data_IF_372771893361
#
_entry.id   IF_372771893361
#
_cell.length_a   1.000
_cell.length_b   1.000
_cell.length_c   1.000
_cell.angle_alpha   90.00
_cell.angle_beta   90.00
_cell.angle_gamma   90.00
#
_symmetry.space_group_name_H-M   'P 1'
#
loop_
_entity.id
_entity.type
_entity.pdbx_description
1 polymer ?
#
# COMPACT_ATOMS: atom_id res chain seq x y z
N UNK A 1 -20.00 -12.36 -12.87
CA UNK A 1 -20.10 -11.03 -12.53
C UNK A 1 -21.75 -11.42 -12.86
N UNK A 2 -22.73 -11.30 -13.85
CA UNK A 2 -24.05 -11.74 -13.51
C UNK A 2 -24.70 -12.22 -12.20
N UNK A 3 -24.06 -13.08 -11.35
CA UNK A 3 -24.93 -13.14 -9.58
C UNK A 3 -24.61 -12.55 -9.78
N UNK A 4 -23.77 -11.14 -9.15
CA UNK A 4 -23.46 -9.88 -8.64
C UNK A 4 -23.39 -8.76 -9.10
N UNK A 5 -24.31 -8.96 -9.92
CA UNK A 5 -24.33 -7.55 -10.88
C UNK A 5 -24.80 -6.10 -9.95
N UNK A 6 -25.83 -6.58 -9.19
CA UNK A 6 -25.85 -5.30 -7.84
C UNK A 6 -24.95 -4.47 -7.51
N UNK A 7 -23.70 -5.58 -7.19
CA UNK A 7 -22.03 -5.11 -6.47
C UNK A 7 -21.23 -4.22 -7.22
N UNK A 8 -21.24 -4.29 -8.58
CA UNK A 8 -20.24 -4.28 -9.23
C UNK A 8 -21.09 -3.38 -10.53
N UNK A 9 -22.13 -2.88 -11.06
CA UNK A 9 -22.42 -2.30 -12.29
C UNK A 9 -22.54 -0.85 -12.32
N UNK A 10 -23.20 -0.27 -11.49
CA UNK A 10 -23.69 1.06 -11.38
C UNK A 10 -23.32 2.31 -10.64
N UNK A 11 -22.53 1.69 -9.69
CA UNK A 11 -22.16 3.01 -8.73
C UNK A 11 -20.79 3.58 -9.09
N UNK A 12 -20.09 4.66 -8.87
CA UNK A 12 -19.45 5.57 -8.95
C UNK A 12 -17.69 4.81 -8.93
N UNK A 13 -17.91 3.63 -8.24
CA UNK A 13 -16.41 3.15 -8.28
C UNK A 13 -17.20 1.40 -8.75
N UNK A 14 -17.30 1.86 -9.43
CA UNK A 14 -17.62 0.11 -10.04
C UNK A 14 -17.28 -0.21 -11.51
N UNK A 15 -17.68 -1.10 -12.34
CA UNK A 15 -17.20 -1.68 -13.10
C UNK A 15 -16.98 -0.71 -14.32
N UNK A 16 -17.93 0.24 -14.65
CA UNK A 16 -18.06 1.67 -15.33
C UNK A 16 -16.75 2.63 -15.45
N UNK A 17 -16.16 2.46 -14.34
CA UNK A 17 -14.95 3.17 -13.85
C UNK A 17 -13.85 2.99 -14.32
N UNK A 18 -13.41 1.69 -15.09
CA UNK A 18 -12.35 1.00 -15.42
C UNK A 18 -12.06 1.68 -16.93
N UNK A 19 -13.76 1.83 -17.33
CA UNK A 19 -13.51 2.35 -18.74
C UNK A 19 -13.51 3.79 -18.83
N UNK A 20 -14.20 4.78 -18.32
CA UNK A 20 -13.53 5.73 -17.79
C UNK A 20 -12.09 6.23 -17.45
N UNK A 21 -11.50 5.46 -16.54
CA UNK A 21 -9.96 5.40 -15.74
C UNK A 21 -8.81 5.38 -17.18
N UNK A 22 -9.96 4.27 -18.17
CA UNK A 22 -8.37 4.04 -19.43
C UNK A 22 -8.46 5.30 -20.49
N UNK A 23 -9.73 5.92 -20.45
CA UNK A 23 -9.76 7.01 -21.40
C UNK A 23 -9.15 8.05 -20.86
N UNK A 24 -9.23 8.61 -19.45
CA UNK A 24 -8.32 8.86 -19.22
C UNK A 24 -6.74 9.35 -18.55
N UNK A 25 -6.35 8.05 -18.60
CA UNK A 25 -5.26 7.53 -18.75
C UNK A 25 -4.54 7.75 -19.84
N UNK A 26 -4.93 7.37 -21.30
CA UNK A 26 -4.65 7.62 -22.28
C UNK A 26 -4.34 9.89 -22.56
N UNK A 27 -5.74 10.37 -22.14
CA UNK A 27 -5.82 11.81 -22.51
C UNK A 27 -4.66 12.48 -21.81
N UNK A 28 -3.89 11.74 -20.34
CA UNK A 28 -3.15 12.03 -19.91
C UNK A 28 -1.89 12.02 -20.08
N UNK A 29 -1.57 11.24 -21.52
CA UNK A 29 -0.18 10.85 -22.33
C UNK A 29 0.40 9.51 -21.40
N UNK A 30 -0.52 8.74 -20.37
CA UNK A 30 -0.32 7.62 -20.03
C UNK A 30 -0.43 6.46 -21.53
N UNK A 31 0.57 5.56 -22.18
CA UNK A 31 0.32 4.97 -22.86
C UNK A 31 0.03 3.68 -22.24
N UNK A 32 -0.68 3.32 -23.01
CA UNK A 32 -1.37 1.92 -22.69
C UNK A 32 -1.39 0.70 -23.92
N UNK A 33 -1.11 -0.08 -23.76
CA UNK A 33 -0.94 -1.01 -24.87
C UNK A 33 -1.54 -2.67 -24.25
N UNK A 34 -2.48 -2.99 -24.73
CA UNK A 34 -2.95 -4.46 -25.02
C UNK A 34 -3.22 -5.70 -25.75
N UNK A 35 -2.74 -6.65 -25.27
CA UNK A 35 -3.07 -8.01 -26.04
C UNK A 35 -3.76 -8.84 -25.49
N UNK A 36 -4.83 -9.50 -26.81
CA UNK A 36 -6.14 -9.87 -26.60
C UNK A 36 -5.74 -11.22 -27.02
N UNK A 37 -5.24 -11.98 -25.73
CA UNK A 37 -4.38 -13.32 -26.03
C UNK A 37 -5.67 -14.84 -25.47
N UNK A 38 -6.47 -14.13 -25.38
CA UNK A 38 -7.87 -14.79 -24.85
C UNK A 38 -9.36 -14.20 -25.57
N UNK A 39 -10.50 -14.76 -25.50
CA UNK A 39 -11.70 -14.48 -25.62
C UNK A 39 -12.14 -13.40 -24.65
N UNK A 40 -12.27 -11.86 -25.40
CA UNK A 40 -12.53 -10.84 -24.90
C UNK A 40 -14.51 -10.41 -25.23
N UNK A 41 -15.11 -10.44 -24.31
CA UNK A 41 -16.71 -10.66 -24.49
C UNK A 41 -17.52 -8.99 -23.37
N UNK A 42 -18.16 -8.58 -24.57
CA UNK A 42 -19.14 -7.70 -24.24
C UNK A 42 -18.29 -6.40 -23.58
N UNK A 43 -18.42 -5.72 -22.70
CA UNK A 43 -18.03 -4.57 -21.76
C UNK A 43 -16.32 -5.21 -21.91
N UNK A 44 -15.59 -6.20 -21.92
CA UNK A 44 -14.37 -6.79 -21.87
C UNK A 44 -13.70 -6.78 -23.12
N UNK A 45 -15.02 -6.31 -24.18
CA UNK A 45 -14.22 -5.89 -25.73
C UNK A 45 -13.84 -4.75 -26.03
N UNK A 46 -14.06 -3.53 -25.28
CA UNK A 46 -13.77 -2.14 -25.39
C UNK A 46 -12.89 -1.99 -24.50
N UNK A 47 -12.23 -3.02 -23.65
CA UNK A 47 -10.88 -2.32 -22.69
C UNK A 47 -9.74 -2.32 -23.59
N UNK A 48 -9.45 -3.54 -24.45
CA UNK A 48 -8.23 -3.35 -25.50
C UNK A 48 -8.39 -2.33 -26.21
N UNK A 49 -9.45 -2.31 -26.54
CA UNK A 49 -9.50 -1.26 -28.11
C UNK A 49 -9.91 0.21 -27.93
N UNK A 50 -10.23 0.76 -26.48
CA UNK A 50 -10.04 1.88 -25.71
C UNK A 50 -8.43 2.01 -24.96
N UNK A 51 -7.37 0.84 -25.28
CA UNK A 51 -6.11 1.63 -24.96
C UNK A 51 -5.04 2.00 -26.35
N UNK A 52 -4.27 2.74 -25.95
CA UNK A 52 -3.77 3.39 -27.45
C UNK A 52 -3.06 2.48 -28.11
N UNK A 53 -2.61 1.46 -28.11
CA UNK A 53 -2.33 0.44 -29.11
C UNK A 53 -2.78 -1.25 -28.43
N UNK A 54 -3.60 -2.08 -29.97
CA UNK A 54 -4.05 -2.99 -29.40
C UNK A 54 -3.45 -4.58 -30.16
N UNK A 55 -2.68 -5.46 -29.65
CA UNK A 55 -2.20 -6.82 -30.13
C UNK A 55 -3.63 -7.99 -30.21
N UNK A 56 -3.60 -8.69 -31.21
CA UNK A 56 -4.08 -9.84 -31.28
C UNK A 56 -3.35 -11.29 -31.65
N UNK A 57 -4.11 -11.83 -30.65
CA UNK A 57 -3.13 -13.35 -31.13
C UNK A 57 -3.93 -14.55 -31.82
N UNK A 58 -3.49 -14.71 -32.88
CA UNK A 58 -3.75 -16.01 -34.06
C UNK A 58 -4.82 -17.19 -33.01
N UNK A 59 -5.85 -17.14 -33.43
CA UNK A 59 -6.72 -18.58 -33.04
C UNK A 59 -6.84 -18.31 -31.24
N UNK A 60 -6.17 -17.63 -30.46
CA UNK A 60 -6.79 -17.80 -29.33
C UNK A 60 -7.27 -16.14 -28.67
N UNK A 61 -7.19 -15.03 -29.48
CA UNK A 61 -7.55 -13.72 -29.34
C UNK A 61 -8.50 -14.00 -29.80
N UNK A 62 -9.47 -13.35 -29.52
CA UNK A 62 -11.05 -13.40 -30.05
C UNK A 62 -11.85 -12.13 -29.88
N UNK A 63 -12.05 -10.77 -30.15
CA UNK A 63 -13.01 -9.65 -29.43
C UNK A 63 -14.41 -9.81 -30.12
N UNK A 64 -15.45 -10.01 -29.45
CA UNK A 64 -17.08 -9.30 -29.76
C UNK A 64 -18.01 -8.76 -28.71
N UNK A 65 -18.80 -8.17 -29.31
CA UNK A 65 -19.70 -7.61 -28.17
C UNK A 65 -21.06 -8.64 -27.81
N UNK A 66 -21.42 -10.05 -28.73
CA UNK A 66 -21.92 -11.15 -28.45
C UNK A 66 -21.10 -12.30 -28.81
N UNK A 67 -20.76 -13.28 -28.38
CA UNK A 67 -20.25 -14.44 -29.19
C UNK A 67 -21.48 -15.45 -30.24
N UNK A 68 -20.39 -16.48 -30.68
CA UNK A 68 -21.33 -16.96 -31.69
C UNK A 68 -22.96 -17.58 -31.19
N UNK A 69 -23.11 -18.25 -29.81
CA UNK A 69 -23.71 -18.78 -29.34
C UNK A 69 -25.40 -17.28 -28.92
N UNK A 70 -24.65 -16.62 -28.88
CA UNK A 70 -25.62 -15.07 -28.28
C UNK A 70 -26.63 -14.71 -29.53
N UNK A 71 -25.26 -14.33 -30.74
CA UNK A 71 -25.80 -14.13 -32.29
C UNK A 71 -27.00 -15.07 -33.08
N UNK A 72 -26.74 -16.59 -32.40
CA UNK A 72 -27.47 -17.45 -33.12
C UNK A 72 -29.04 -17.02 -32.48
N UNK A 73 -28.90 -16.98 -31.10
CA UNK A 73 -30.17 -16.90 -30.26
C UNK A 73 -30.53 -15.78 -30.57
N UNK A 74 -30.16 -13.98 -30.75
CA UNK A 74 -31.09 -12.83 -30.72
C UNK A 74 -31.29 -13.03 -32.32
N UNK A 75 -30.42 -13.24 -33.58
CA UNK A 75 -30.68 -13.09 -34.63
C UNK A 75 -30.66 -14.27 -35.75
N UNK A 76 -30.48 -15.25 -34.95
CA UNK A 76 -30.31 -16.98 -35.92
C UNK A 76 -29.20 -16.94 -36.75
N UNK A 77 -28.43 -16.12 -36.70
CA UNK A 77 -27.40 -16.24 -37.44
C UNK A 77 -26.06 -17.22 -37.38
N UNK A 78 -25.57 -18.56 -37.98
CA UNK A 78 -24.99 -19.03 -37.11
C UNK A 78 -23.68 -18.43 -37.79
N UNK A 79 -22.58 -18.55 -36.79
CA UNK A 79 -21.29 -18.16 -37.24
C UNK A 79 -20.35 -18.70 -36.14
N UNK A 80 -18.98 -19.00 -36.20
CA UNK A 80 -17.90 -19.68 -35.30
C UNK A 80 -17.53 -18.12 -35.16
N UNK A 81 -16.48 -18.18 -34.02
CA UNK A 81 -15.68 -17.36 -32.98
C UNK A 81 -14.63 -16.65 -33.59
N UNK A 82 -13.98 -17.20 -34.54
CA UNK A 82 -13.14 -16.68 -35.20
C UNK A 82 -13.28 -16.09 -36.15
N UNK A 83 -14.61 -16.55 -37.13
CA UNK A 83 -14.65 -15.70 -38.48
C UNK A 83 -15.48 -14.48 -37.65
N UNK A 84 -16.45 -14.85 -36.13
CA UNK A 84 -17.16 -13.39 -36.04
C UNK A 84 -16.30 -12.22 -35.49
N UNK A 85 -15.09 -12.28 -34.85
CA UNK A 85 -14.18 -11.31 -34.31
C UNK A 85 -13.01 -12.50 -33.87
N UNK A 86 -12.51 -13.19 -34.76
CA UNK A 86 -10.91 -13.52 -34.77
C UNK A 86 -9.91 -12.64 -35.24
N UNK A 87 -8.65 -13.13 -34.91
CA UNK A 87 -7.82 -11.78 -35.17
C UNK A 87 -7.48 -11.70 -37.08
N UNK A 88 -7.80 -12.61 -38.24
CA UNK A 88 -8.02 -12.09 -39.04
C UNK A 88 -8.99 -11.22 -39.38
N UNK A 89 -10.56 -11.48 -38.88
CA UNK A 89 -11.22 -10.30 -38.55
C UNK A 89 -11.53 -9.33 -37.95
N UNK A 90 -10.15 -9.05 -37.30
CA UNK A 90 -10.32 -7.79 -36.44
C UNK A 90 -9.09 -6.69 -36.85
N UNK A 91 -8.00 -8.09 -37.43
CA UNK A 91 -6.60 -7.13 -38.51
C UNK A 91 -6.82 -6.79 -39.43
N UNK A 92 -7.81 -7.17 -40.40
CA UNK A 92 -7.58 -7.43 -42.14
C UNK A 92 -9.18 -6.54 -42.22
N UNK A 93 -10.23 -6.96 -41.65
CA UNK A 93 -11.80 -6.40 -42.05
C UNK A 93 -12.06 -5.28 -41.36
N UNK A 94 -12.19 -5.36 -40.04
CA UNK A 94 -12.53 -4.26 -38.99
C UNK A 94 -11.91 -3.25 -39.15
N UNK A 95 -10.06 -4.06 -38.89
CA UNK A 95 -9.45 -2.47 -38.54
C UNK A 95 -9.16 -1.89 -37.20
N UNK A 96 -9.74 -2.82 -36.45
CA UNK A 96 -10.14 -2.82 -34.47
C UNK A 96 -8.45 -2.68 -34.17
N UNK A 97 -8.21 -3.96 -34.30
CA UNK A 97 -6.87 -3.92 -33.67
C UNK A 97 -5.43 -3.83 -34.31
N UNK A 98 -4.40 -3.21 -33.86
CA UNK A 98 -3.37 -2.69 -34.65
C UNK A 98 -2.29 -3.52 -35.15
N UNK A 99 -1.65 -4.44 -34.60
CA UNK A 99 -1.58 -5.73 -34.50
C UNK A 99 -1.65 -7.44 -34.38
N UNK A 100 -1.30 -8.28 -35.38
CA UNK A 100 -1.66 -8.97 -35.37
C UNK A 100 -0.54 -10.31 -35.31
N UNK A 101 -0.37 -11.50 -34.00
CA UNK A 101 1.00 -12.03 -33.77
C UNK A 101 0.35 -13.21 -33.87
N UNK A 102 1.35 -14.16 -34.30
CA UNK A 102 0.97 -16.19 -33.87
C UNK A 102 0.78 -16.45 -32.80
N UNK A 103 1.08 -15.82 -32.09
CA UNK A 103 1.21 -16.59 -30.57
C UNK A 103 1.48 -15.91 -28.95
N UNK A 104 1.07 -16.25 -27.94
CA UNK A 104 1.15 -15.19 -26.83
C UNK A 104 3.51 -14.94 -26.68
N UNK A 105 3.69 -15.18 -27.07
CA UNK A 105 5.13 -15.58 -26.64
C UNK A 105 5.37 -14.20 -27.97
N UNK A 106 5.13 -14.00 -28.65
CA UNK A 106 5.22 -12.96 -30.14
C UNK A 106 4.51 -11.68 -29.70
N UNK A 107 3.62 -11.72 -28.67
CA UNK A 107 2.75 -10.47 -28.30
C UNK A 107 3.73 -10.08 -27.56
N UNK A 108 4.07 -10.28 -26.53
CA UNK A 108 5.05 -9.75 -25.36
C UNK A 108 6.55 -9.42 -25.99
N UNK A 109 6.99 -9.88 -27.17
CA UNK A 109 7.90 -9.49 -27.88
C UNK A 109 7.30 -8.33 -28.06
N UNK A 110 6.10 -8.06 -28.94
CA UNK A 110 5.32 -6.98 -29.76
C UNK A 110 5.52 -5.77 -28.59
N UNK A 111 4.92 -6.03 -27.44
CA UNK A 111 5.10 -5.39 -26.23
C UNK A 111 6.35 -4.34 -25.88
N UNK A 112 7.50 -5.56 -25.74
CA UNK A 112 8.41 -5.23 -25.74
C UNK A 112 9.20 -4.16 -26.63
N UNK A 113 8.92 -4.38 -28.02
CA UNK A 113 9.68 -3.65 -29.20
C UNK A 113 8.76 -2.34 -29.60
N UNK A 114 7.29 -2.17 -28.98
CA UNK A 114 7.03 -0.71 -29.17
C UNK A 114 7.15 -0.27 -27.70
N UNK A 115 7.51 -0.67 -26.70
CA UNK A 115 7.89 0.28 -25.79
C UNK A 115 9.48 0.76 -25.82
N UNK A 116 10.66 -0.29 -26.38
CA UNK A 116 11.81 0.27 -27.00
C UNK A 116 11.85 1.51 -27.94
N UNK A 117 10.68 2.02 -28.51
CA UNK A 117 10.43 2.86 -29.29
C UNK A 117 9.51 3.95 -28.85
N UNK A 118 9.66 4.08 -27.62
CA UNK A 118 8.63 5.19 -26.76
C UNK A 118 9.55 6.00 -26.82
N UNK A 119 9.58 6.83 -26.61
CA UNK A 119 10.47 8.19 -26.80
C UNK A 119 10.57 8.55 -25.08
N UNK A 120 11.88 8.99 -25.01
CA UNK A 120 12.07 9.80 -23.50
C UNK A 120 11.17 10.55 -22.80
N UNK A 121 10.96 10.15 -21.48
CA UNK A 121 10.22 11.24 -20.40
C UNK A 121 11.17 12.16 -19.27
N UNK A 122 10.69 13.30 -19.07
CA UNK A 122 11.21 13.70 -18.14
C UNK A 122 10.94 12.80 -16.85
N UNK A 123 12.02 12.54 -15.90
CA UNK A 123 12.02 12.04 -14.58
C UNK A 123 11.71 12.75 -13.44
N UNK A 124 11.54 11.95 -12.55
CA UNK A 124 11.28 12.68 -11.06
C UNK A 124 12.56 13.50 -10.45
N UNK A 125 13.70 12.98 -11.09
CA UNK A 125 14.81 13.40 -10.44
C UNK A 125 15.32 13.27 -9.19
N UNK A 126 14.77 12.10 -8.38
CA UNK A 126 15.59 11.50 -7.47
C UNK A 126 16.91 11.05 -7.35
N UNK A 127 17.71 11.46 -6.20
CA UNK A 127 18.95 11.79 -5.80
C UNK A 127 19.24 10.33 -6.48
N UNK A 128 20.32 9.24 -6.85
CA UNK A 128 21.11 8.22 -7.16
C UNK A 128 22.69 8.20 -7.06
N UNK A 129 23.33 7.83 -6.31
CA UNK A 129 24.97 7.38 -5.76
C UNK A 129 25.13 6.47 -6.40
N UNK A 130 26.27 5.86 -5.97
CA UNK A 130 27.10 4.35 -5.61
C UNK A 130 26.01 4.04 -4.67
N UNK A 131 26.00 2.46 -5.10
CA UNK A 131 24.72 1.70 -3.95
C UNK A 131 26.49 0.96 -3.19
N UNK A 132 25.95 1.01 -1.97
CA UNK A 132 27.13 0.11 -0.75
C UNK A 132 26.21 -0.75 -0.38
N UNK A 133 26.89 -1.63 0.45
CA UNK A 133 26.31 -3.16 0.89
C UNK A 133 25.92 -2.25 2.38
N UNK A 134 24.48 -2.60 2.95
CA UNK A 134 24.28 -2.10 4.34
C UNK A 134 25.61 -2.56 5.42
N UNK A 135 25.37 -1.75 6.46
CA UNK A 135 26.19 -2.29 7.76
C UNK A 135 26.26 -3.89 8.41
N UNK A 136 25.31 -4.14 8.64
CA UNK A 136 24.84 -5.88 8.79
C UNK A 136 24.74 -6.53 7.12
N UNK A 137 24.57 -7.89 7.47
CA UNK A 137 24.54 -8.70 6.52
C UNK A 137 22.70 -8.62 6.58
N UNK A 138 22.12 -8.79 5.32
CA UNK A 138 21.08 -8.46 5.26
C UNK A 138 20.17 -9.80 5.70
N UNK A 139 21.09 -11.11 5.38
CA UNK A 139 20.39 -12.53 5.75
C UNK A 139 20.70 -12.76 7.13
N UNK A 140 21.08 -11.68 8.08
CA UNK A 140 20.66 -11.72 9.39
C UNK A 140 19.32 -10.48 10.18
N UNK A 141 18.67 -10.37 8.26
CA UNK A 141 17.25 -9.27 9.60
C UNK A 141 16.44 -9.93 9.55
N UNK A 142 15.96 -11.32 10.00
CA UNK A 142 15.05 -12.25 10.92
C UNK A 142 15.07 -12.30 12.00
N UNK A 143 16.98 -11.92 12.17
CA UNK A 143 17.13 -11.92 14.24
C UNK A 143 16.81 -10.49 14.10
N UNK A 144 16.76 -9.48 13.93
CA UNK A 144 15.72 -8.12 14.12
C UNK A 144 14.88 -7.98 15.21
N UNK A 145 13.77 -8.98 14.79
CA UNK A 145 12.29 -9.21 15.57
C UNK A 145 12.26 -9.94 16.70
N UNK A 146 12.00 -9.67 17.88
CA UNK A 146 11.94 -10.93 18.72
C UNK A 146 10.77 -11.65 18.71
N UNK A 147 10.42 -12.84 18.79
CA UNK A 147 9.59 -13.95 19.19
C UNK A 147 8.40 -13.52 19.73
N UNK A 148 8.83 -12.90 20.56
CA UNK A 148 7.75 -12.59 21.49
C UNK A 148 6.60 -11.54 21.42
N UNK A 149 6.02 -11.00 20.69
CA UNK A 149 5.96 -10.04 20.49
C UNK A 149 5.91 -8.51 21.56
N UNK A 150 5.26 -9.13 22.76
CA UNK A 150 5.64 -7.94 23.66
C UNK A 150 6.92 -7.28 24.41
N UNK A 151 7.96 -7.95 23.36
CA UNK A 151 9.13 -7.87 24.01
C UNK A 151 9.19 -6.61 22.80
N UNK A 152 10.42 -5.93 23.33
CA UNK A 152 10.93 -4.65 22.61
C UNK A 152 12.55 -4.55 22.13
N UNK A 153 12.40 -4.47 20.93
CA UNK A 153 13.58 -4.09 20.62
C UNK A 153 14.16 -3.07 19.85
N UNK A 154 15.77 -2.66 19.32
CA UNK A 154 15.63 -1.25 18.90
C UNK A 154 16.23 -1.50 17.32
N UNK A 155 15.00 -0.46 17.16
CA UNK A 155 14.41 -0.39 15.37
C UNK A 155 16.33 0.01 14.14
N UNK A 156 17.09 0.61 15.68
CA UNK A 156 18.40 1.02 14.56
C UNK A 156 18.97 -0.23 14.18
N UNK A 157 19.01 -1.33 14.72
CA UNK A 157 19.48 -2.46 14.48
C UNK A 157 18.79 -3.14 12.90
N UNK A 158 17.43 -2.96 13.08
CA UNK A 158 17.24 -3.12 11.87
C UNK A 158 17.42 -1.99 10.25
N UNK A 159 17.81 -0.82 11.24
CA UNK A 159 17.97 0.11 10.00
C UNK A 159 19.35 -0.30 9.33
N UNK A 160 20.51 -0.66 10.41
CA UNK A 160 21.46 -1.18 10.31
C UNK A 160 21.83 -2.78 8.82
N UNK A 161 20.45 -3.05 8.61
CA UNK A 161 20.36 -4.10 7.79
C UNK A 161 19.91 -3.59 5.91
N UNK A 162 19.35 -2.45 6.50
CA UNK A 162 18.29 -1.98 5.51
C UNK A 162 18.78 -0.63 4.20
N UNK A 163 19.77 -0.41 5.06
CA UNK A 163 20.55 1.15 4.53
C UNK A 163 21.73 1.15 4.09
N UNK A 164 22.29 1.67 3.32
CA UNK A 164 24.07 2.14 2.89
C UNK A 164 24.74 2.12 3.88
N UNK A 165 25.56 1.39 4.05
CA UNK A 165 26.78 2.25 5.23
C UNK A 165 27.09 3.20 5.40
N UNK A 166 26.93 3.67 6.48
CA UNK A 166 27.25 5.33 6.84
C UNK A 166 26.46 6.41 6.11
N UNK A 167 25.05 5.72 6.07
CA UNK A 167 24.31 6.62 4.83
C UNK A 167 23.20 7.60 5.67
N UNK A 168 23.37 7.54 7.37
CA UNK A 168 22.22 7.22 8.00
C UNK A 168 22.49 9.05 8.10
N UNK A 169 21.53 9.83 8.38
CA UNK A 169 21.89 11.68 8.83
C UNK A 169 20.62 11.47 9.58
N UNK A 170 20.61 11.35 11.01
CA UNK A 170 19.21 11.30 11.82
C UNK A 170 18.79 12.68 12.00
N UNK A 171 17.70 13.17 11.77
CA UNK A 171 16.97 14.31 12.17
C UNK A 171 16.44 14.09 13.96
N UNK A 172 16.82 15.35 14.18
CA UNK A 172 16.36 15.44 15.81
C UNK A 172 16.72 14.12 16.60
N UNK A 173 17.74 13.63 16.81
CA UNK A 173 17.92 12.52 17.60
C UNK A 173 17.31 12.56 19.05
N UNK A 174 17.77 13.84 19.49
CA UNK A 174 17.85 13.91 20.59
C UNK A 174 16.39 14.05 20.72
N UNK A 175 15.45 14.86 20.27
CA UNK A 175 14.05 14.65 20.70
C UNK A 175 12.59 13.53 19.36
N UNK A 176 11.66 13.23 20.39
CA UNK A 176 10.61 12.75 19.93
C UNK A 176 11.13 11.38 19.68
N UNK A 177 11.95 10.70 20.55
CA UNK A 177 12.67 9.04 20.39
C UNK A 177 11.78 8.19 19.98
N UNK A 178 10.79 8.09 20.16
CA UNK A 178 9.53 7.01 19.80
C UNK A 178 9.33 6.78 18.07
N UNK A 179 9.79 7.74 17.64
CA UNK A 179 9.88 7.86 16.18
C UNK A 179 11.34 8.14 15.72
N UNK A 180 11.84 7.09 14.57
CA UNK A 180 13.15 7.63 14.24
C UNK A 180 12.85 8.39 13.36
N UNK A 181 13.59 9.55 13.04
CA UNK A 181 13.75 10.19 11.05
C UNK A 181 14.93 10.63 10.60
N UNK A 182 15.27 9.64 9.90
CA UNK A 182 16.69 10.14 9.01
C UNK A 182 16.86 10.27 7.66
N UNK A 183 17.53 10.63 7.06
CA UNK A 183 18.11 10.52 5.63
C UNK A 183 19.02 9.61 5.86
N UNK A 184 18.80 8.69 4.48
CA UNK A 184 19.31 8.03 4.32
C UNK A 184 19.86 6.86 2.86
N UNK A 185 20.35 5.86 2.51
CA UNK A 185 20.57 5.90 1.35
C UNK A 185 20.18 4.10 1.23
N UNK A 186 19.18 3.76 0.48
CA UNK A 186 18.83 2.55 -0.18
C UNK A 186 18.95 2.49 -1.33
N UNK A 187 20.09 0.92 -1.55
CA UNK A 187 20.36 1.23 -3.36
C UNK A 187 21.07 2.13 -3.69
N UNK A 188 21.75 2.66 -2.95
CA UNK A 188 22.10 4.36 -3.57
C UNK A 188 21.35 5.58 -3.60
N UNK A 189 20.07 5.09 -3.58
CA UNK A 189 19.11 6.03 -3.90
C UNK A 189 18.90 7.02 -2.18
N UNK A 190 18.28 8.33 -1.75
CA UNK A 190 18.07 8.79 -1.23
C UNK A 190 16.89 9.06 -0.74
N UNK A 191 16.89 8.46 0.68
CA UNK A 191 15.61 8.13 1.00
C UNK A 191 15.47 9.32 2.44
N UNK A 192 14.18 9.71 2.97
CA UNK A 192 13.73 9.98 4.21
C UNK A 192 12.94 8.88 4.92
N UNK A 193 13.13 7.98 5.60
CA UNK A 193 12.81 7.14 6.51
C UNK A 193 12.14 7.66 7.89
N UNK A 194 10.90 7.54 7.88
CA UNK A 194 10.24 7.44 9.73
C UNK A 194 9.50 6.35 9.92
N UNK A 195 10.72 5.82 10.71
CA UNK A 195 10.26 4.53 11.59
C UNK A 195 9.74 4.60 13.44
N UNK A 196 9.09 3.59 13.64
CA UNK A 196 8.50 3.41 14.82
C UNK A 196 9.83 3.27 16.12
N UNK A 197 10.40 3.35 16.83
CA UNK A 197 11.56 2.82 17.82
C UNK A 197 10.63 2.19 18.28
N UNK A 198 10.82 0.74 18.93
CA UNK A 198 10.40 0.04 19.90
C UNK A 198 10.94 -0.23 21.04
N UNK A 199 12.23 0.18 20.84
CA UNK A 199 12.72 0.26 22.35
C UNK A 199 12.01 1.47 23.35
N UNK A 200 11.46 1.27 24.75
CA UNK A 200 11.81 2.19 25.70
C UNK A 200 13.01 3.30 25.73
N UNK A 201 12.57 4.45 25.54
CA UNK A 201 13.26 5.63 25.71
C UNK A 201 12.70 6.71 27.04
N UNK A 202 13.45 7.72 26.82
CA UNK A 202 13.29 8.71 27.67
C UNK A 202 13.41 10.28 27.61
N UNK A 203 12.06 10.62 27.57
CA UNK A 203 12.25 12.13 27.20
C UNK A 203 13.41 13.18 27.57
N UNK A 204 13.27 14.26 26.90
CA UNK A 204 14.30 15.34 27.56
C UNK A 204 13.83 15.54 29.27
N UNK A 205 12.78 15.17 29.64
CA UNK A 205 12.42 15.46 31.13
C UNK A 205 12.60 14.29 31.92
N UNK A 206 13.38 13.05 31.25
CA UNK A 206 13.75 11.99 31.73
C UNK A 206 12.25 11.33 31.66
N UNK A 207 11.01 11.34 31.46
CA UNK A 207 9.96 10.42 31.67
C UNK A 207 10.10 9.31 30.37
N UNK A 208 9.53 8.23 30.91
CA UNK A 208 9.68 7.14 30.35
C UNK A 208 8.71 6.59 29.27
N UNK A 209 9.34 6.92 27.52
CA UNK A 209 8.15 6.87 26.88
C UNK A 209 8.01 5.01 26.07
N UNK A 210 6.85 4.97 26.01
CA UNK A 210 7.06 3.05 24.90
C UNK A 210 7.33 3.26 23.81
N UNK A 211 7.85 2.20 23.48
CA UNK A 211 8.00 2.02 21.80
C UNK A 211 6.90 1.66 21.19
N UNK A 212 6.98 1.85 20.28
CA UNK A 212 5.39 1.79 18.73
C UNK A 212 4.45 3.09 19.22
N UNK A 213 4.78 3.54 20.36
CA UNK A 213 3.80 4.75 20.82
C UNK A 213 3.86 6.22 19.95
N UNK A 214 3.09 6.56 19.51
CA UNK A 214 3.70 7.90 18.68
C UNK A 214 3.18 9.09 20.10
N UNK A 215 3.79 9.57 20.47
CA UNK A 215 3.51 11.03 21.67
C UNK A 215 3.96 12.71 20.99
N UNK A 216 3.56 13.31 21.20
CA UNK A 216 3.41 14.87 21.12
C UNK A 216 4.56 15.22 20.09
N UNK A 217 5.47 14.89 21.17
CA UNK A 217 7.26 14.98 20.25
C UNK A 217 7.69 14.44 19.34
N UNK A 218 7.18 13.37 19.10
CA UNK A 218 7.30 12.31 17.95
C UNK A 218 6.64 12.64 17.00
N UNK A 219 5.25 12.96 17.00
CA UNK A 219 4.50 13.71 15.98
C UNK A 219 4.94 14.98 15.32
N UNK A 220 5.26 15.85 15.95
CA UNK A 220 6.06 17.13 15.61
C UNK A 220 7.51 16.56 14.83
N UNK A 221 7.76 16.23 15.00
CA UNK A 221 9.39 15.67 14.64
C UNK A 221 9.24 15.24 13.56
N UNK A 222 8.05 14.15 13.46
CA UNK A 222 7.47 12.91 12.42
C UNK A 222 7.19 14.27 11.14
N UNK A 223 6.45 15.27 11.83
CA UNK A 223 5.38 16.03 10.71
C UNK A 223 6.76 17.02 9.87
N UNK A 224 7.59 17.54 10.93
CA UNK A 224 8.27 18.97 10.27
C UNK A 224 9.26 17.70 9.01
N UNK A 225 9.62 16.72 9.71
CA UNK A 225 10.85 15.87 8.74
C UNK A 225 10.34 15.70 7.46
N UNK A 226 8.77 15.18 7.38
CA UNK A 226 7.91 14.68 6.20
C UNK A 226 8.00 15.66 5.26
N UNK A 227 7.87 17.09 5.97
CA UNK A 227 7.80 18.35 5.46
C UNK A 227 9.36 18.77 4.71
N UNK A 228 9.86 18.33 5.15
CA UNK A 228 11.13 18.60 4.71
C UNK A 228 12.12 17.59 3.30
N UNK A 229 11.49 16.61 3.72
CA UNK A 229 11.34 15.87 2.28
C UNK A 229 10.66 15.79 1.02
N UNK A 230 9.27 16.18 1.16
CA UNK A 230 8.71 16.97 0.40
C UNK A 230 9.54 17.91 -0.23
N UNK A 231 9.87 19.23 0.44
CA UNK A 231 10.66 20.29 -0.17
C UNK A 231 11.67 19.84 -0.51
N UNK A 232 12.41 18.72 -0.25
CA UNK A 232 14.11 18.47 -1.16
C UNK A 232 13.73 17.01 -2.22
N UNK A 233 12.52 17.09 -2.66
CA UNK A 233 11.88 16.20 -3.45
C UNK A 233 12.59 14.50 -3.06
N UNK A 234 12.73 14.02 -1.83
CA UNK A 234 13.40 12.94 -1.52
C UNK A 234 12.11 12.05 -1.19
N UNK A 235 11.92 10.65 -1.89
CA UNK A 235 11.13 9.86 -1.40
C UNK A 235 10.82 9.34 0.01
N UNK A 236 9.72 8.98 0.55
CA UNK A 236 9.72 8.67 2.28
C UNK A 236 9.49 7.09 2.28
N UNK A 237 10.09 6.01 3.14
CA UNK A 237 9.80 5.41 3.45
C UNK A 237 9.78 4.89 5.02
N UNK A 238 8.24 4.63 5.32
CA UNK A 238 7.52 4.14 6.64
C UNK A 238 7.78 2.78 6.73
N UNK A 239 8.51 2.60 8.07
CA UNK A 239 8.56 1.48 8.88
C UNK A 239 7.82 1.29 9.67
N UNK A 240 6.68 0.21 9.68
CA UNK A 240 5.54 0.53 10.78
C UNK A 240 5.16 -0.58 11.65
N UNK A 241 5.99 -0.24 12.94
CA UNK A 241 5.63 -1.27 14.33
C UNK A 241 5.22 -0.41 15.24
N UNK A 242 3.85 0.68 15.16
CA UNK A 242 2.88 1.35 15.89
C UNK A 242 1.49 0.30 16.70
N UNK A 243 1.51 0.56 17.71
CA UNK A 243 0.44 0.71 18.25
C UNK A 243 -0.60 1.50 18.36
N UNK A 244 -0.67 2.80 18.53
CA UNK A 244 -1.32 3.75 18.22
C UNK A 244 -0.72 5.50 18.97
N UNK A 245 -1.40 6.43 19.28
CA UNK A 245 -1.01 7.74 19.69
C UNK A 245 -1.09 6.96 21.63
N UNK A 246 -0.01 8.30 22.25
CA UNK A 246 -0.34 8.16 23.63
C UNK A 246 -2.01 8.77 23.93
N UNK A 247 -2.68 8.43 25.18
CA UNK A 247 -3.71 7.95 25.61
C UNK A 247 -3.39 8.56 26.93
N UNK A 248 -4.74 9.09 27.61
CA UNK A 248 -5.28 9.40 28.52
C UNK A 248 -4.47 11.47 29.21
N UNK A 249 -4.92 11.91 30.28
CA UNK A 249 -5.13 13.00 30.76
C UNK A 249 -3.98 13.76 30.57
N UNK A 250 -2.84 13.02 30.50
CA UNK A 250 -1.01 13.85 30.45
C UNK A 250 -0.96 14.31 28.58
N UNK A 251 -1.50 13.24 27.96
CA UNK A 251 -1.22 13.52 26.59
C UNK A 251 -2.43 14.42 26.21
N UNK A 252 -3.65 14.24 26.36
CA UNK A 252 -4.99 15.02 25.92
C UNK A 252 -4.61 16.51 26.20
N UNK A 253 -4.24 17.11 27.63
CA UNK A 253 -3.67 17.88 28.18
C UNK A 253 -2.55 18.78 27.56
N UNK A 254 -1.59 17.74 26.97
CA UNK A 254 -0.76 17.88 26.13
C UNK A 254 -0.83 18.69 24.56
N UNK A 255 -1.87 18.07 24.34
CA UNK A 255 -2.03 18.18 23.09
C UNK A 255 -1.85 16.97 21.90
N UNK A 256 -1.94 15.81 22.06
CA UNK A 256 -1.89 15.23 21.64
C UNK A 256 -2.60 14.87 20.20
N UNK A 257 -3.85 15.07 20.02
CA UNK A 257 -4.72 15.49 18.80
C UNK A 257 -4.18 16.10 18.17
N UNK A 258 -3.88 17.66 18.60
CA UNK A 258 -3.63 18.65 17.73
C UNK A 258 -2.10 18.08 17.01
N UNK A 259 -1.46 17.59 17.68
CA UNK A 259 0.48 17.15 16.98
C UNK A 259 0.06 16.31 16.17
N UNK A 260 -1.39 15.46 16.78
CA UNK A 260 -1.27 13.83 15.93
C UNK A 260 -2.14 14.56 14.61
N UNK A 261 -2.55 15.23 14.46
CA UNK A 261 -3.51 16.17 13.72
C UNK A 261 -2.27 16.24 12.20
N UNK A 262 -1.35 16.97 12.51
CA UNK A 262 -0.28 17.85 11.92
C UNK A 262 0.42 16.66 11.27
N UNK A 263 0.72 15.51 12.06
CA UNK A 263 1.24 14.32 11.46
C UNK A 263 0.82 13.66 10.20
N UNK A 264 -0.55 13.32 10.24
CA UNK A 264 -1.56 13.11 9.39
C UNK A 264 -1.96 13.99 8.41
N UNK A 265 -1.77 15.09 8.59
CA UNK A 265 -1.89 16.34 7.55
C UNK A 265 -0.52 16.26 6.86
N UNK A 266 0.85 16.45 7.01
CA UNK A 266 1.92 16.05 6.64
C UNK A 266 1.67 14.81 5.51
N UNK A 267 1.41 13.67 6.02
CA UNK A 267 1.33 12.44 5.15
C UNK A 267 0.64 12.46 4.21
N UNK A 268 -0.79 12.94 4.34
CA UNK A 268 -1.90 13.35 3.35
C UNK A 268 -1.59 13.95 2.26
N UNK A 269 -0.87 15.11 2.82
CA UNK A 269 -0.33 16.73 2.14
C UNK A 269 0.98 16.02 0.98
N UNK A 270 1.43 14.66 1.23
CA UNK A 270 2.70 14.70 0.75
C UNK A 270 2.46 14.19 -0.49
N UNK A 271 3.59 14.76 -1.72
CA UNK A 271 3.98 14.57 -2.95
C UNK A 271 4.56 13.58 -3.45
N UNK A 272 5.76 13.90 -2.75
CA UNK A 272 7.12 12.37 -2.65
C UNK A 272 6.59 11.30 -2.56
N UNK A 273 6.88 9.83 -3.72
CA UNK A 273 6.29 9.05 -3.46
C UNK A 273 6.85 8.14 -1.97
N UNK A 274 5.77 7.65 -1.35
CA UNK A 274 5.57 7.12 -0.02
C UNK A 274 5.37 5.44 -0.41
N UNK A 275 6.13 5.18 0.57
CA UNK A 275 6.58 3.57 0.43
C UNK A 275 6.42 3.05 1.71
N UNK A 276 5.29 2.03 2.05
CA UNK A 276 4.83 1.72 3.65
C UNK A 276 5.16 0.12 3.72
N UNK A 277 6.19 0.03 4.59
CA UNK A 277 6.35 -1.37 4.95
C UNK A 277 6.01 -1.88 6.50
N UNK A 278 5.25 -2.28 6.24
CA UNK A 278 4.20 -3.08 7.94
C UNK A 278 5.46 -4.45 8.22
N UNK A 279 5.95 -3.61 9.72
CA UNK A 279 7.39 -5.36 10.16
C UNK A 279 6.11 -5.47 11.54
N UNK A 280 5.66 -5.22 12.02
CA UNK A 280 4.93 -5.43 12.97
C UNK A 280 3.14 -4.94 13.14
N UNK A 281 3.40 -4.22 14.87
CA UNK A 281 1.65 -3.77 14.51
C UNK A 281 1.65 -2.61 13.40
N UNK A 282 0.19 -2.42 13.46
CA UNK A 282 -0.40 -1.35 12.57
C UNK A 282 -1.95 -1.02 13.00
N UNK A 283 -1.93 0.14 13.91
CA UNK A 283 -2.85 -0.16 14.37
C UNK A 283 -3.47 1.29 14.98
N UNK A 284 -5.15 1.28 14.89
CA UNK A 284 -5.75 2.42 15.23
C UNK A 284 -5.44 3.83 14.11
N UNK A 285 -5.57 4.85 14.84
CA UNK A 285 -4.79 6.29 13.81
C UNK A 285 -3.00 6.15 13.84
N UNK A 286 -2.49 5.25 14.01
CA UNK A 286 -1.29 5.20 13.92
C UNK A 286 -1.20 4.35 12.99
N UNK A 287 -1.46 3.87 12.71
CA UNK A 287 -1.49 2.89 11.08
C UNK A 287 -1.69 4.12 10.12
N UNK A 288 -2.41 5.51 10.08
CA UNK A 288 -2.75 6.88 9.33
C UNK A 288 -1.51 7.70 9.56
N UNK A 289 -1.04 7.90 10.52
CA UNK A 289 0.10 8.78 10.57
C UNK A 289 1.09 8.30 10.40
N UNK A 290 1.47 6.77 10.03
CA UNK A 290 2.53 5.96 9.27
C UNK A 290 2.13 6.09 8.16
N UNK A 291 1.38 6.43 6.78
CA UNK A 291 0.80 6.17 5.64
C UNK A 291 0.35 5.16 5.36
N UNK A 292 -0.79 4.70 6.08
CA UNK A 292 -1.56 3.52 6.16
C UNK A 292 -1.99 3.81 4.94
N UNK A 293 -2.87 2.10 4.05
CA UNK A 293 -3.23 2.41 2.29
C UNK A 293 -4.24 3.66 2.23
N UNK A 294 -4.54 4.27 2.57
CA UNK A 294 -5.61 5.71 2.65
C UNK A 294 -5.03 6.50 2.62
N UNK A 295 -3.54 6.79 2.32
CA UNK A 295 -3.12 7.95 2.33
C UNK A 295 -1.74 7.85 1.42
N UNK A 296 -2.33 7.13 0.25
CA UNK A 296 -1.55 6.59 -1.18
C UNK A 296 -0.34 6.92 -1.03
N UNK A 297 0.12 5.70 -0.31
CA UNK A 297 1.55 4.89 -0.68
C UNK A 297 1.13 3.90 -2.06
N UNK A 298 2.68 4.42 -2.77
CA UNK A 298 2.99 4.03 -3.98
C UNK A 298 3.09 2.12 -3.87
N UNK A 299 3.25 1.58 -2.81
CA UNK A 299 3.07 0.59 -2.09
C UNK A 299 2.99 0.46 -0.84
N UNK A 300 2.07 -0.31 -0.74
CA UNK A 300 2.16 -1.39 1.13
C UNK A 300 2.49 -2.56 0.82
N UNK A 301 3.83 -3.22 1.50
CA UNK A 301 3.76 -4.22 1.55
C UNK A 301 3.67 -4.10 3.51
N UNK A 302 3.86 -5.84 3.74
CA UNK A 302 4.19 -6.30 4.97
C UNK A 302 4.95 -7.52 4.84
N UNK A 303 5.62 -7.77 6.48
CA UNK A 303 6.21 -8.64 6.99
C UNK A 303 5.29 -9.60 7.13
N UNK A 304 5.35 -11.38 7.32
CA UNK A 304 4.59 -11.94 7.89
C UNK A 304 4.30 -11.82 9.28
N UNK A 305 5.33 -10.79 10.30
CA UNK A 305 4.95 -10.63 11.55
C UNK A 305 3.99 -9.93 11.55
N UNK A 306 3.35 -9.37 10.64
CA UNK A 306 2.70 -7.91 10.89
C UNK A 306 0.80 -7.81 10.62
N UNK A 307 0.41 -6.92 11.69
CA UNK A 307 -0.74 -7.09 12.26
C UNK A 307 -1.60 -5.70 11.76
N UNK A 308 -2.62 -5.94 11.36
CA UNK A 308 -3.69 -4.58 11.24
C UNK A 308 -4.76 -4.42 11.53
N UNK A 309 -4.69 -3.78 12.69
CA UNK A 309 -6.47 -3.23 12.69
C UNK A 309 -6.54 -2.11 13.66
N UNK A 310 -7.77 -1.92 14.03
CA UNK A 310 -8.29 -0.74 14.99
C UNK A 310 -7.50 -0.99 16.27
N UNK A 311 -7.45 -1.90 16.83
CA UNK A 311 -6.61 -2.09 18.28
C UNK A 311 -6.51 -3.87 18.32
N UNK A 312 -5.26 -3.77 19.07
CA UNK A 312 -4.89 -5.33 19.76
C UNK A 312 -6.01 -5.71 19.80
N UNK A 313 -6.42 -7.21 20.25
CA UNK A 313 -7.42 -8.44 20.10
C UNK A 313 -7.51 -7.98 22.01
N UNK A 314 -6.51 -7.89 22.80
CA UNK A 314 -6.53 -8.42 24.16
C UNK A 314 -7.50 -7.11 24.38
N UNK A 315 -7.01 -5.89 23.72
CA UNK A 315 -8.30 -4.54 23.85
C UNK A 315 -9.36 -4.25 23.53
N UNK A 316 -9.40 -4.86 22.59
CA UNK A 316 -10.41 -5.11 21.99
C UNK A 316 -11.44 -5.97 22.57
N UNK A 317 -11.22 -6.79 23.12
CA UNK A 317 -11.90 -8.06 24.19
C UNK A 317 -12.18 -6.91 24.87
N UNK A 318 -11.88 -6.25 26.08
CA UNK A 318 -11.73 -5.41 27.33
C UNK A 318 -12.82 -4.73 27.05
N UNK A 319 -12.78 -3.60 25.80
CA UNK A 319 -13.45 -3.15 25.33
C UNK A 319 -14.98 -2.89 25.26
N UNK A 320 -14.90 -4.35 24.36
CA UNK A 320 -16.49 -4.54 24.56
C UNK A 320 -16.65 -5.47 25.45
N UNK A 321 -16.20 -6.21 26.22
CA UNK A 321 -16.82 -6.60 27.42
C UNK A 321 -17.05 -5.44 28.52
N UNK A 322 -16.92 -4.55 28.48
CA UNK A 322 -17.15 -2.99 28.76
C UNK A 322 -18.33 -2.90 28.41
N UNK A 323 -18.59 -2.68 27.35
CA UNK A 323 -19.96 -2.29 26.75
C UNK A 323 -20.84 -2.88 26.72
N UNK A 324 -20.94 -4.33 26.98
CA UNK A 324 -21.84 -5.18 27.30
C UNK A 324 -22.35 -5.20 28.78
N UNK A 325 -21.48 -5.08 29.50
CA UNK A 325 -21.86 -4.75 30.83
C UNK A 325 -22.23 -3.85 31.52
N UNK A 326 -21.92 -2.32 30.36
CA UNK A 326 -23.12 -1.50 30.67
C UNK A 326 -24.79 -1.26 29.89
N UNK A 327 -24.72 -2.23 29.24
CA UNK A 327 -25.94 -2.89 28.31
C UNK A 327 -26.74 -3.83 28.97
N UNK A 328 -26.06 -4.75 29.94
CA UNK A 328 -27.12 -5.46 30.86
C UNK A 328 -27.23 -5.36 32.10
N UNK A 329 -28.63 -5.16 32.29
CA UNK A 329 -29.12 -5.16 33.55
C UNK A 329 -29.38 -6.26 33.96
N UNK A 330 -28.83 -6.93 35.04
CA UNK A 330 -29.03 -7.58 36.57
C UNK A 330 -29.13 -9.03 35.91
N UNK A 331 -28.22 -9.95 36.05
CA UNK A 331 -27.98 -11.18 36.16
C UNK A 331 -27.43 -12.46 36.78
N UNK A 332 -27.33 -12.93 37.39
CA UNK A 332 -26.82 -14.01 38.35
C UNK A 332 -25.53 -14.32 38.04
N UNK A 333 -24.41 -13.84 39.33
CA UNK A 333 -22.80 -13.51 39.01
C UNK A 333 -22.60 -14.53 38.91
N UNK A 334 -22.79 -15.99 39.20
CA UNK A 334 -22.08 -16.98 38.95
C UNK A 334 -21.86 -17.72 37.30
N UNK A 335 -23.00 -17.46 36.58
CA UNK A 335 -23.30 -17.76 35.40
C UNK A 335 -22.62 -16.84 34.34
N UNK A 336 -22.50 -15.26 35.19
CA UNK A 336 -21.77 -14.44 34.12
C UNK A 336 -20.57 -14.76 34.04
N UNK A 337 -19.57 -15.02 35.06
CA UNK A 337 -18.23 -14.98 35.26
C UNK A 337 -17.65 -16.24 33.86
N UNK A 338 -18.18 -17.28 33.58
CA UNK A 338 -17.95 -18.51 32.78
C UNK A 338 -18.06 -17.85 31.16
N UNK A 339 -19.36 -17.66 31.38
CA UNK A 339 -20.28 -16.52 29.66
C UNK A 339 -19.21 -15.58 29.36
N UNK A 340 -18.56 -15.10 30.29
CA UNK A 340 -17.86 -13.49 29.79
C UNK A 340 -16.55 -14.02 29.39
N UNK A 341 -15.71 -14.95 30.17
CA UNK A 341 -14.31 -15.98 29.81
C UNK A 341 -14.59 -16.27 28.50
N UNK A 342 -15.59 -17.04 28.21
CA UNK A 342 -15.95 -17.96 26.83
C UNK A 342 -16.35 -16.65 25.51
N UNK A 343 -16.87 -15.67 26.15
CA UNK A 343 -17.26 -14.68 24.78
C UNK A 343 -15.60 -13.95 24.91
N UNK A 344 -14.95 -13.54 26.21
CA UNK A 344 -13.92 -13.06 25.70
C UNK A 344 -12.86 -13.71 24.58
N UNK A 345 -12.05 -15.22 25.17
CA UNK A 345 -12.15 -15.92 24.31
C UNK A 345 -12.68 -15.82 22.74
N UNK A 346 -13.97 -16.00 22.33
CA UNK A 346 -14.52 -15.62 21.20
C UNK A 346 -14.09 -14.75 20.25
N UNK A 347 -14.54 -13.68 21.04
CA UNK A 347 -14.08 -12.11 20.39
C UNK A 347 -12.70 -12.20 20.48
N UNK A 348 -11.43 -12.85 21.29
CA UNK A 348 -10.19 -12.38 20.95
C UNK A 348 -9.44 -13.01 19.52
N UNK A 349 -10.90 -14.59 19.23
CA UNK A 349 -10.09 -15.41 18.44
C UNK A 349 -10.31 -14.78 16.99
N UNK A 350 -12.08 -14.17 17.05
CA UNK A 350 -12.00 -13.49 16.22
C UNK A 350 -11.14 -12.05 15.52
N UNK A 351 -11.01 -11.80 16.46
CA UNK A 351 -10.12 -10.52 16.12
C UNK A 351 -8.47 -10.64 15.61
N UNK A 352 -8.09 -11.92 16.05
CA UNK A 352 -7.17 -12.48 15.59
C UNK A 352 -6.80 -13.07 14.48
N UNK A 353 -7.89 -13.62 13.89
CA UNK A 353 -8.26 -14.14 12.54
C UNK A 353 -8.35 -12.75 11.90
N UNK A 354 -8.79 -11.62 11.99
CA UNK A 354 -8.89 -10.68 11.12
C UNK A 354 -7.77 -9.61 11.21
N UNK A 355 -6.73 -9.56 12.08
CA UNK A 355 -5.62 -8.81 12.43
C UNK A 355 -4.57 -9.32 11.61
N UNK A 356 -4.44 -10.34 11.52
CA UNK A 356 -3.61 -11.52 10.45
C UNK A 356 -3.05 -10.87 9.24
N UNK A 357 -2.14 -10.70 8.63
CA UNK A 357 -1.28 -10.33 7.45
C UNK A 357 -1.92 -10.98 6.07
N UNK A 358 -2.44 -12.20 6.51
CA UNK A 358 -2.71 -13.19 5.35
C UNK A 358 -4.59 -12.44 4.79
N UNK A 359 -4.87 -12.44 6.17
CA UNK A 359 -6.92 -11.73 5.95
C UNK A 359 -6.22 -10.04 5.18
N UNK A 360 -5.11 -9.35 5.63
CA UNK A 360 -5.11 -8.04 5.18
C UNK A 360 -5.03 -8.41 3.79
N UNK A 361 -3.98 -9.17 3.16
CA UNK A 361 -3.66 -9.25 1.91
C UNK A 361 -4.76 -10.02 0.86
N UNK A 362 -6.03 -11.07 1.61
CA UNK A 362 -7.44 -11.05 1.59
C UNK A 362 -8.18 -9.87 0.55
N UNK A 363 -8.22 -9.40 1.80
CA UNK A 363 -8.68 -7.68 1.68
C UNK A 363 -8.25 -6.46 1.06
N UNK A 364 -6.99 -6.95 0.00
CA UNK A 364 -6.07 -5.90 -0.56
C UNK A 364 -5.65 -4.61 0.35
N UNK A 365 -5.57 -4.66 1.65
CA UNK A 365 -5.38 -3.33 2.29
C UNK A 365 -3.68 -3.80 1.85
N UNK A 366 -3.19 -4.31 1.38
CA UNK A 366 -1.61 -4.47 1.94
C UNK A 366 -1.43 -5.20 -0.11
N UNK A 367 -0.57 -4.78 -0.93
CA UNK A 367 -0.13 -5.25 -2.37
C UNK A 367 0.82 -6.95 -2.23
N UNK A 368 1.58 -6.98 -0.96
CA UNK A 368 2.05 -8.02 -0.80
C UNK A 368 2.31 -8.36 0.29
N UNK A 369 3.00 -9.69 0.96
CA UNK A 369 3.17 -9.83 1.84
C UNK A 369 4.92 -10.49 1.61
N UNK A 370 5.80 -10.10 2.46
CA UNK A 370 7.63 -9.86 1.41
C UNK A 370 8.00 -10.41 2.28
N UNK A 371 8.96 -11.43 1.81
CA UNK A 371 10.28 -12.02 3.02
C UNK A 371 10.79 -10.36 3.52
N UNK A 372 10.84 -10.46 4.90
CA UNK A 372 12.14 -9.45 5.12
C UNK A 372 13.52 -9.02 4.24
N UNK A 373 13.91 -10.22 4.02
CA UNK A 373 15.29 -10.13 3.26
C UNK A 373 14.94 -9.05 2.06
N UNK A 374 14.19 -9.17 1.04
CA UNK A 374 13.55 -8.46 0.19
C UNK A 374 12.86 -7.07 0.23
N UNK A 375 12.90 -6.62 1.24
CA UNK A 375 12.61 -5.51 1.81
C UNK A 375 12.85 -4.18 1.12
N UNK A 376 14.85 -4.27 1.15
CA UNK A 376 16.01 -3.38 0.32
C UNK A 376 15.40 -3.39 -0.96
N UNK A 377 14.96 -4.22 -1.53
CA UNK A 377 14.68 -4.58 -3.23
C UNK A 377 13.67 -4.06 -3.69
N UNK A 378 12.39 -4.20 -2.84
CA UNK A 378 10.97 -4.02 -2.93
C UNK A 378 11.19 -2.29 -2.54
N UNK A 379 11.92 -1.53 -1.95
CA UNK A 379 12.16 0.10 -1.78
C UNK A 379 12.82 0.45 -3.04
N UNK A 380 13.99 -0.03 -3.33
CA UNK A 380 14.61 0.49 -4.57
C UNK A 380 14.19 0.39 -5.92
N UNK A 381 13.25 -0.99 -6.21
CA UNK A 381 12.35 -1.22 -7.30
C UNK A 381 11.40 0.11 -7.31
N UNK A 382 10.63 0.31 -6.29
CA UNK A 382 9.65 1.10 -5.45
C UNK A 382 10.10 2.74 -6.31
N UNK A 383 11.08 3.02 -5.59
CA UNK A 383 11.67 4.13 -5.48
C UNK A 383 12.45 4.60 -7.99
N UNK A 384 12.76 3.55 -7.97
CA UNK A 384 13.49 3.47 -10.05
C UNK A 384 11.77 3.83 -10.38
N UNK A 385 10.54 2.78 -10.07
CA UNK A 385 9.84 3.10 -10.79
C UNK A 385 8.99 4.64 -10.84
N UNK A 386 8.88 4.76 -9.35
CA UNK A 386 8.88 6.48 -9.36
C UNK A 386 9.14 7.60 -10.03
N UNK A 387 10.60 7.53 -10.21
CA UNK A 387 11.20 7.90 -10.65
C UNK A 387 11.28 8.58 -12.05
N UNK A 388 10.77 7.64 -12.87
CA UNK A 388 9.99 7.50 -14.28
C UNK A 388 8.86 8.70 -14.59
N UNK A 389 8.22 8.77 -13.62
CA UNK A 389 7.27 9.82 -13.11
C UNK A 389 6.99 10.84 -12.24
N UNK A 390 7.36 12.35 -13.01
CA UNK A 390 7.20 13.04 -12.07
C UNK A 390 6.22 13.74 -11.25
N UNK A 391 6.15 13.85 -9.94
CA UNK A 391 5.15 14.67 -9.43
C UNK A 391 4.94 15.82 -10.00
N UNK A 392 3.32 16.19 -10.65
CA UNK A 392 3.40 17.73 -11.14
C UNK A 392 2.53 18.24 -9.70
N UNK A 393 2.36 17.70 -8.72
CA UNK A 393 1.39 18.76 -7.52
C UNK A 393 2.99 19.27 -7.01
N UNK A 394 2.32 20.15 -6.87
CA UNK A 394 2.84 21.40 -5.77
C UNK A 394 2.45 20.97 -4.02
N UNK A 395 3.77 20.99 -3.35
CA UNK A 395 3.76 20.81 -1.72
C UNK A 395 3.11 21.73 -1.32
N UNK A 396 2.00 21.27 -0.77
CA UNK A 396 1.38 22.20 0.50
C UNK A 396 0.53 21.36 1.01
N UNK A 397 1.10 22.38 2.59
CA UNK A 397 0.29 21.50 3.79
C UNK A 397 -1.31 22.11 4.42
N UNK A 398 -1.85 23.09 3.43
CA UNK A 398 -2.58 23.78 4.44
C UNK A 398 -2.37 24.76 5.34
N UNK A 399 -3.77 24.32 5.92
CA UNK A 399 -3.89 25.17 7.71
C UNK A 399 -3.34 23.73 8.30
N UNK A 400 -2.65 24.12 9.91
CA UNK A 400 -2.06 23.49 10.72
C UNK A 400 -2.42 24.20 12.17
N UNK A 401 -2.89 23.42 12.91
CA UNK A 401 -3.57 23.60 14.17
C UNK A 401 -2.01 23.78 15.13
N UNK A 402 -1.91 24.93 16.02
CA UNK A 402 -0.67 25.05 16.56
C UNK A 402 -1.05 25.17 18.16
#
# INVERSE_FOLDING_TARGET
FLPLQDLIFADKEDFGRIFRNNARMSSMGVVQIAAIMGSCVAGGAYLPIMSDESIIVEKTGSIFLAGSYLVKAAIGEKIDNETLGGADTHSSISGITDYKVKDDHAALDKIRSLIEKMGNRAKAGFNKSKVLTPKLPLEEIYGCLPKERTQTYDTYNLLNHLVDANSMDEYKKEYGKTIITTYAKIDGWSVGIVANQRKVVKNKTGEMQFGGVIYSDSADKATRFIANCNQRNIPLVFLQDVTGFMVGRKAEHGGIIKDGAKMVNAVSNSVVPKFTIVIGNSFGAGNYAMCGRSFDPRFMVAWPTAKIAVMGGAQASDVLLQIEKASSKKRDKKTQKQKKEDLKKEIQAHYEEKTDVLYAASQLWIDAVIDPIDTRKWISLGIEVANESPSQEKFNMGILQV
#
